data_IF_402189269468
#
_entry.id   IF_402189269468
#
_cell.length_a   1.000
_cell.length_b   1.000
_cell.length_c   1.000
_cell.angle_alpha   90.00
_cell.angle_beta   90.00
_cell.angle_gamma   90.00
#
_symmetry.space_group_name_H-M   'P 1'
#
loop_
_entity.id
_entity.type
_entity.pdbx_description
1 polymer ?
#
# COMPACT_ATOMS: atom_id res chain seq x y z
N UNK A 1 21.40 4.20 42.68
CA UNK A 1 21.25 5.11 41.79
C UNK A 1 21.86 4.88 40.62
N UNK A 2 22.74 4.49 39.67
CA UNK A 2 23.04 3.71 39.02
C UNK A 2 22.68 2.97 38.17
N UNK A 3 22.10 2.05 39.09
CA UNK A 3 21.49 0.63 38.33
C UNK A 3 20.03 1.48 37.92
N UNK A 4 19.20 2.60 38.27
CA UNK A 4 18.46 2.58 37.71
C UNK A 4 18.19 3.87 36.38
N UNK A 5 19.49 4.54 36.27
CA UNK A 5 19.65 5.01 34.95
C UNK A 5 20.14 4.13 33.88
N UNK A 6 20.72 3.06 34.02
CA UNK A 6 21.09 2.06 33.22
C UNK A 6 19.89 1.23 32.90
N UNK A 7 19.12 1.10 33.67
CA UNK A 7 17.81 0.34 33.50
C UNK A 7 16.52 1.10 32.70
N UNK A 8 16.69 2.32 32.84
CA UNK A 8 16.08 3.28 32.38
C UNK A 8 16.36 3.75 30.71
N UNK A 9 17.60 3.49 30.19
CA UNK A 9 18.86 3.47 29.15
C UNK A 9 18.14 2.61 28.13
N UNK A 10 18.69 1.53 28.78
CA UNK A 10 18.26 -0.03 28.26
C UNK A 10 16.94 0.02 27.55
N UNK A 11 15.64 0.46 28.07
CA UNK A 11 14.50 0.32 28.00
C UNK A 11 14.16 1.68 27.03
N UNK A 12 14.68 2.46 26.39
CA UNK A 12 14.94 3.09 25.82
C UNK A 12 15.20 2.88 24.20
N UNK A 13 16.68 2.37 24.47
CA UNK A 13 17.22 1.67 23.46
C UNK A 13 16.31 0.63 22.78
N UNK A 14 15.56 -0.33 23.49
CA UNK A 14 14.74 -1.23 23.01
C UNK A 14 13.62 -0.62 22.29
N UNK A 15 13.07 0.47 22.93
CA UNK A 15 11.63 0.82 22.16
C UNK A 15 12.17 1.70 20.90
N UNK A 16 13.12 2.55 21.17
CA UNK A 16 13.98 3.03 19.79
C UNK A 16 14.32 1.54 18.68
N UNK A 17 14.27 0.79 19.09
CA UNK A 17 14.66 -0.62 18.10
C UNK A 17 13.57 -1.09 17.73
N UNK A 18 12.33 -0.97 18.22
CA UNK A 18 11.07 -1.51 17.88
C UNK A 18 10.56 -0.43 17.00
N UNK A 19 10.66 0.53 17.11
CA UNK A 19 10.13 1.55 16.33
C UNK A 19 10.84 1.34 14.95
N UNK A 20 12.35 1.69 15.30
CA UNK A 20 12.82 1.28 13.45
C UNK A 20 12.52 -0.17 13.30
N UNK A 21 12.45 -1.47 13.47
CA UNK A 21 12.02 -2.04 12.93
C UNK A 21 10.66 -2.24 12.40
N UNK A 22 9.27 -1.11 12.88
CA UNK A 22 7.98 -1.02 12.50
C UNK A 22 8.01 -0.34 11.11
N UNK A 23 9.06 0.61 11.75
CA UNK A 23 9.42 1.64 10.12
C UNK A 23 9.91 0.82 8.86
N UNK A 24 10.84 -0.20 9.52
CA UNK A 24 11.40 -0.99 8.34
C UNK A 24 10.45 -1.52 7.53
N UNK A 25 9.59 -2.19 8.31
CA UNK A 25 8.47 -3.45 7.73
C UNK A 25 8.03 -2.84 6.60
N UNK A 26 7.40 -3.89 5.49
CA UNK A 26 6.66 -2.94 4.67
C UNK A 26 5.49 -3.19 4.95
N UNK A 27 4.05 -1.34 4.69
CA UNK A 27 3.34 -1.22 5.05
C UNK A 27 2.81 -2.47 4.35
N UNK A 28 1.28 -3.10 4.99
CA UNK A 28 0.55 -4.23 4.41
C UNK A 28 0.06 -3.07 3.70
N UNK A 29 -0.94 -3.91 2.73
CA UNK A 29 -1.57 -3.05 1.54
C UNK A 29 -3.22 -2.73 2.59
N UNK A 30 -3.73 -1.87 2.25
CA UNK A 30 -4.79 -1.26 2.94
C UNK A 30 -6.09 -2.15 2.09
N UNK A 31 -6.94 -2.50 3.11
CA UNK A 31 -8.10 -2.56 2.80
C UNK A 31 -8.52 -2.19 1.51
N UNK A 32 -9.38 -2.73 0.43
CA UNK A 32 -10.28 -2.17 -0.51
C UNK A 32 -11.19 -0.75 0.06
N UNK A 33 -12.11 -1.64 1.19
CA UNK A 33 -13.15 -0.60 1.80
C UNK A 33 -12.50 0.69 2.11
N UNK A 34 -11.56 0.83 2.62
CA UNK A 34 -11.10 2.11 3.06
C UNK A 34 -10.39 2.39 2.12
N UNK A 35 -9.70 2.36 0.89
CA UNK A 35 -9.18 2.94 -0.20
C UNK A 35 -10.42 3.85 -0.76
N UNK A 36 -11.51 2.87 -0.50
CA UNK A 36 -12.56 3.60 -1.89
C UNK A 36 -13.32 4.63 -0.62
N UNK A 37 -12.90 5.17 0.46
CA UNK A 37 -12.67 6.47 0.66
C UNK A 37 -11.75 7.17 1.01
N UNK A 38 -11.01 6.87 0.21
CA UNK A 38 -9.74 8.15 -0.16
C UNK A 38 -9.98 9.04 -1.45
N UNK A 39 -9.29 9.93 -1.09
CA UNK A 39 -9.22 10.76 -2.41
C UNK A 39 -8.06 10.02 -3.16
N UNK A 40 -8.08 10.08 -4.61
CA UNK A 40 -7.05 9.47 -5.43
C UNK A 40 -5.82 9.85 -4.92
N UNK A 41 -5.20 10.87 -5.17
CA UNK A 41 -4.31 11.46 -4.13
C UNK A 41 -4.01 10.92 -2.64
N UNK A 42 -4.27 10.16 -2.05
CA UNK A 42 -4.19 9.87 -0.81
C UNK A 42 -4.14 7.88 -1.13
N UNK A 43 -5.27 7.45 -1.90
CA UNK A 43 -4.80 6.45 -2.06
C UNK A 43 -3.29 6.30 -3.09
N UNK A 44 -2.89 7.08 -3.97
CA UNK A 44 -1.48 7.10 -4.94
C UNK A 44 -0.34 7.26 -4.04
N UNK A 45 -0.74 7.89 -2.61
CA UNK A 45 0.39 8.45 -2.06
C UNK A 45 0.58 6.85 -1.04
N UNK A 46 -0.51 6.31 -0.82
CA UNK A 46 -0.66 4.81 0.18
C UNK A 46 0.17 3.80 -0.85
N UNK A 47 -0.61 3.48 -1.76
CA UNK A 47 -0.79 2.34 -2.76
C UNK A 47 1.05 2.15 -3.85
N UNK A 48 1.20 3.86 -4.07
CA UNK A 48 2.68 3.79 -4.73
C UNK A 48 3.98 3.14 -4.78
N UNK A 49 4.56 2.09 -5.22
CA UNK A 49 5.67 1.10 -4.50
C UNK A 49 5.37 0.55 -4.63
N UNK A 50 4.00 -0.29 -4.30
CA UNK A 50 3.63 -1.71 -4.22
C UNK A 50 3.34 -2.36 -5.15
N UNK A 51 3.94 -4.08 -5.01
CA UNK A 51 4.06 -4.76 -6.21
C UNK A 51 2.46 -5.16 -6.63
N UNK A 52 2.19 -4.90 -8.00
CA UNK A 52 0.81 -5.60 -8.46
C UNK A 52 0.64 -6.61 -7.69
N UNK A 53 1.22 -7.89 -7.95
CA UNK A 53 1.20 -9.04 -7.03
C UNK A 53 0.63 -9.02 -6.06
N UNK A 54 1.28 -7.91 -4.82
CA UNK A 54 0.83 -7.99 -3.51
C UNK A 54 -0.85 -7.64 -3.82
N UNK A 55 -0.97 -6.02 -4.70
CA UNK A 55 -2.02 -5.96 -4.32
C UNK A 55 -3.33 -7.24 -4.61
N UNK A 56 -3.22 -7.74 -5.40
CA UNK A 56 -3.74 -8.88 -6.10
C UNK A 56 -4.04 -10.04 -4.94
N UNK A 57 -3.31 -10.40 -3.78
CA UNK A 57 -3.18 -11.41 -3.27
C UNK A 57 -3.62 -10.45 -1.98
N UNK A 58 -3.75 -9.41 -1.86
CA UNK A 58 -4.27 -8.50 -0.35
C UNK A 58 -6.60 -8.04 -1.48
N UNK A 59 -6.37 -8.09 -2.39
CA UNK A 59 -7.62 -7.26 -3.29
C UNK A 59 -8.46 -8.43 -3.66
N UNK A 60 -7.61 -9.43 -4.67
CA UNK A 60 -8.34 -10.57 -4.66
C UNK A 60 -7.86 -10.41 -6.38
N UNK A 61 -8.79 -10.92 -7.13
CA UNK A 61 -8.92 -10.62 -9.31
C UNK A 61 -9.59 -9.26 -9.10
N UNK A 62 -9.03 -8.90 -10.15
CA UNK A 62 -9.49 -7.48 -10.55
C UNK A 62 -10.95 -7.72 -11.40
N UNK A 63 -11.83 -6.79 -11.56
CA UNK A 63 -13.13 -6.96 -11.77
C UNK A 63 -12.45 -6.67 -13.44
N UNK A 64 -11.28 -5.90 -14.05
CA UNK A 64 -11.08 -5.27 -15.31
C UNK A 64 -9.74 -5.35 -15.13
N UNK A 65 -9.30 -5.26 -16.44
CA UNK A 65 -8.05 -4.41 -16.90
C UNK A 65 -8.15 -3.89 -18.30
N UNK A 66 -7.40 -3.01 -18.34
CA UNK A 66 -6.99 -2.07 -19.41
C UNK A 66 -5.99 -3.46 -20.39
N UNK A 67 -6.06 -2.89 -21.80
CA UNK A 67 -5.35 -3.09 -22.60
C UNK A 67 -3.94 -3.16 -22.43
N UNK A 68 -2.67 -4.27 -22.43
CA UNK A 68 -1.11 -4.17 -22.64
C UNK A 68 -0.46 -3.81 -21.13
N UNK A 69 -1.76 -4.54 -19.61
CA UNK A 69 -1.31 -4.32 -18.37
C UNK A 69 -0.58 -2.83 -18.09
N UNK A 70 -1.38 -2.15 -18.34
CA UNK A 70 -1.20 -0.93 -17.84
C UNK A 70 -2.17 -0.43 -16.38
N UNK A 71 -2.98 -1.10 -16.55
CA UNK A 71 -4.18 -0.77 -15.23
C UNK A 71 -5.22 -1.84 -14.64
N UNK A 72 -5.28 -2.06 -13.68
CA UNK A 72 -6.63 -2.98 -13.55
C UNK A 72 -7.44 -2.23 -12.59
N UNK A 73 -9.00 -2.35 -12.68
CA UNK A 73 -9.74 -2.07 -11.16
C UNK A 73 -10.44 -3.11 -10.45
N UNK A 74 -10.97 -2.23 -9.55
CA UNK A 74 -11.67 -3.15 -8.72
C UNK A 74 -13.25 -2.17 -8.49
N UNK A 75 -14.29 -3.25 -7.93
CA UNK A 75 -15.18 -2.48 -7.28
C UNK A 75 -15.28 -2.57 -5.95
N UNK A 76 -15.58 -1.51 -5.39
CA UNK A 76 -15.94 -1.41 -4.02
C UNK A 76 -17.32 -0.79 -3.56
N UNK A 77 -18.49 -1.57 -3.50
CA UNK A 77 -20.05 -0.66 -3.64
C UNK A 77 -20.06 0.08 -4.77
N UNK A 78 -20.18 1.42 -4.64
CA UNK A 78 -20.55 2.24 -6.19
C UNK A 78 -19.60 2.85 -6.19
N UNK A 79 -18.10 2.71 -5.91
CA UNK A 79 -16.81 3.17 -5.94
C UNK A 79 -16.07 2.21 -7.19
N UNK A 80 -15.65 2.52 -7.84
CA UNK A 80 -14.47 2.37 -8.82
C UNK A 80 -12.77 2.59 -8.48
N UNK A 81 -12.04 1.51 -8.11
CA UNK A 81 -10.88 1.79 -7.76
C UNK A 81 -9.97 1.30 -9.05
N UNK A 82 -8.78 2.43 -9.85
CA UNK A 82 -8.24 1.78 -10.67
C UNK A 82 -6.82 2.43 -9.91
N UNK A 83 -5.88 1.02 -10.68
CA UNK A 83 -4.63 1.00 -10.05
C UNK A 83 -3.90 0.97 -11.70
N UNK A 84 -3.27 1.56 -11.66
CA UNK A 84 -2.03 2.28 -12.74
C UNK A 84 -0.72 1.83 -12.53
N UNK A 85 0.07 0.76 -13.75
CA UNK A 85 0.98 0.30 -12.88
C UNK A 85 2.12 1.16 -14.26
N UNK A 86 3.31 0.53 -13.49
CA UNK A 86 4.60 0.72 -14.08
C UNK A 86 5.93 -0.23 -14.23
N UNK A 87 5.73 -0.49 -15.81
CA UNK A 87 6.73 -1.51 -15.87
C UNK A 87 8.30 -0.99 -15.83
N UNK A 88 8.94 -1.51 -14.67
CA UNK A 88 10.60 -1.22 -15.24
C UNK A 88 11.57 -2.41 -15.56
N UNK A 89 12.66 -1.98 -16.36
CA UNK A 89 13.19 -2.92 -17.26
C UNK A 89 14.48 -3.79 -16.04
N UNK A 90 14.13 -2.47 -14.75
CA UNK A 90 14.51 -3.48 -13.64
C UNK A 90 14.43 -4.29 -12.63
N UNK A 91 12.86 -4.54 -12.77
CA UNK A 91 12.41 -5.04 -12.11
C UNK A 91 10.97 -5.87 -12.87
N UNK A 92 11.02 -7.05 -12.78
CA UNK A 92 10.21 -8.21 -12.81
C UNK A 92 8.74 -8.42 -12.93
N UNK A 93 8.61 -7.53 -11.98
CA UNK A 93 7.15 -7.11 -11.50
C UNK A 93 6.68 -5.76 -11.64
N UNK A 94 5.29 -5.75 -12.11
CA UNK A 94 4.51 -3.94 -12.49
C UNK A 94 4.64 -3.60 -10.54
N UNK A 95 4.44 -2.27 -10.76
CA UNK A 95 4.74 -1.44 -9.55
C UNK A 95 3.79 -0.86 -9.77
N UNK A 96 3.13 -0.59 -8.39
CA UNK A 96 2.15 0.76 -8.59
C UNK A 96 2.55 1.88 -8.95
N UNK A 97 1.71 2.69 -9.83
CA UNK A 97 2.34 4.42 -10.03
C UNK A 97 1.08 5.57 -9.86
N UNK A 98 0.03 5.06 -9.91
CA UNK A 98 -0.94 5.95 -9.68
C UNK A 98 -2.40 5.24 -9.02
N UNK A 99 -3.45 5.62 -8.18
CA UNK A 99 -4.79 5.36 -8.32
C UNK A 99 -5.67 6.10 -8.50
N UNK A 100 -6.72 5.79 -9.07
CA UNK A 100 -8.28 6.53 -8.81
C UNK A 100 -9.11 6.29 -8.15
N UNK A 101 -9.58 6.82 -7.75
CA UNK A 101 -10.93 6.35 -7.17
C UNK A 101 -12.14 7.03 -7.40
N UNK A 102 -12.76 7.04 -8.45
CA UNK A 102 -14.26 7.22 -8.64
C UNK A 102 -15.59 6.94 -8.14
N UNK A 103 -16.58 7.12 -8.74
CA UNK A 103 -18.00 6.69 -8.56
C UNK A 103 -17.88 5.95 -9.51
N UNK A 104 -18.72 4.37 -9.44
CA UNK A 104 -19.25 3.49 -10.49
C UNK A 104 -19.86 4.31 -11.06
N UNK A 105 -20.16 4.18 -12.77
CA UNK A 105 -20.63 4.52 -13.53
C UNK A 105 -21.83 3.44 -13.31
N UNK A 106 -22.51 4.29 -13.71
CA UNK A 106 -24.10 3.49 -14.00
C UNK A 106 -24.23 2.47 -15.66
#
# INVERSE_FOLDING_TARGET
MKERTRSLTALALIAAMLIALFALLPHGIPEKGRVARWSGETATNSLSGHLAKDLKAAWGMPDGMFSGLFGEWWYEGDIRITVFYQNSPEAPEPVIREVSVQPREP
#
